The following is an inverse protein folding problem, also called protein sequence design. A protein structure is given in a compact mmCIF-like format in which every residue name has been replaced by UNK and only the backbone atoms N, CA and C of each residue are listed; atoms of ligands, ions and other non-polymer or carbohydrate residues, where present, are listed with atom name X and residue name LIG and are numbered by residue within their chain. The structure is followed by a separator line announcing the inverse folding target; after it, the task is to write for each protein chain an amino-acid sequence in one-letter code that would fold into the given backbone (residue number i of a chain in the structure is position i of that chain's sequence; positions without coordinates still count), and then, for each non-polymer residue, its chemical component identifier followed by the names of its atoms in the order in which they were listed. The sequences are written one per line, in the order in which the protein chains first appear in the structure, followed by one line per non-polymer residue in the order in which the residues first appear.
data_IF_157915463943
#
_entry.id   IF_157915463943
#
_cell.length_a   1.000
_cell.length_b   1.000
_cell.length_c   1.000
_cell.angle_alpha   90.00
_cell.angle_beta   90.00
_cell.angle_gamma   90.00
#
_symmetry.space_group_name_H-M   'P 1'
#
loop_
_entity.id
_entity.type
_entity.pdbx_description
1 polymer ?
#
# COMPACT_ATOMS: atom_id res chain seq x y z
N UNK A 1 33.33 20.04 -15.00
CA UNK A 1 32.91 19.08 -15.65
C UNK A 1 32.97 17.93 -15.01
N UNK A 2 31.68 17.21 -14.48
CA UNK A 2 30.51 16.57 -14.10
C UNK A 2 30.64 16.29 -12.87
N UNK A 3 29.64 17.32 -12.45
CA UNK A 3 28.85 16.74 -10.60
C UNK A 3 28.59 15.23 -10.85
N UNK A 4 29.48 14.23 -10.02
CA UNK A 4 29.24 13.21 -9.97
C UNK A 4 27.28 13.12 -9.31
N UNK A 5 26.75 12.32 -10.30
CA UNK A 5 25.28 12.51 -9.58
C UNK A 5 25.17 11.09 -8.75
N UNK A 6 25.60 11.33 -7.43
CA UNK A 6 25.24 10.38 -6.65
C UNK A 6 23.78 9.32 -6.63
N UNK A 7 24.61 7.79 -7.13
CA UNK A 7 23.63 7.11 -8.00
C UNK A 7 22.21 7.33 -7.17
N UNK A 8 21.57 7.72 -8.64
CA UNK A 8 20.24 8.08 -7.89
C UNK A 8 18.61 6.64 -8.23
N UNK A 9 18.33 5.99 -6.81
CA UNK A 9 17.61 5.14 -7.07
C UNK A 9 17.59 4.07 -5.55
N UNK A 10 16.72 3.38 -5.67
CA UNK A 10 16.42 2.14 -4.60
C UNK A 10 17.47 1.41 -4.56
N UNK A 11 18.25 1.51 -2.84
CA UNK A 11 19.56 1.12 -2.21
C UNK A 11 18.96 -0.11 -1.34
N UNK A 12 19.25 -1.60 -1.69
CA UNK A 12 19.21 -2.42 -1.13
C UNK A 12 20.09 -2.26 0.09
N UNK A 13 19.59 -2.59 1.51
CA UNK A 13 20.66 -2.30 2.42
C UNK A 13 20.48 -3.83 2.84
N UNK A 14 21.13 -4.22 3.97
CA UNK A 14 21.40 -5.38 4.80
C UNK A 14 20.25 -6.14 6.01
N UNK A 15 19.67 -4.74 6.62
CA UNK A 15 18.68 -4.79 7.12
C UNK A 15 17.20 -5.47 6.37
N UNK A 16 17.19 -5.57 5.35
CA UNK A 16 16.14 -6.18 4.33
C UNK A 16 15.30 -4.80 3.55
N UNK A 17 15.32 -3.67 4.24
CA UNK A 17 15.04 -2.79 3.87
C UNK A 17 15.32 -2.15 2.40
N UNK A 18 14.82 -1.60 1.54
CA UNK A 18 14.93 -0.95 0.31
C UNK A 18 14.85 0.69 0.72
N UNK A 19 16.20 1.14 0.34
CA UNK A 19 15.89 2.94 1.35
C UNK A 19 15.75 3.84 -0.03
N UNK A 20 14.83 4.79 -0.44
CA UNK A 20 14.61 5.65 -1.27
C UNK A 20 14.07 6.73 -0.95
N UNK A 21 14.40 7.92 -1.93
CA UNK A 21 13.61 8.77 -1.51
C UNK A 21 12.19 8.77 -2.31
N UNK A 22 11.16 9.72 -1.49
CA UNK A 22 9.69 9.87 -2.11
C UNK A 22 9.92 10.20 -3.51
N UNK A 23 10.65 10.97 -4.21
CA UNK A 23 10.83 11.60 -5.16
C UNK A 23 11.01 10.12 -6.07
N UNK A 24 11.84 9.17 -5.90
CA UNK A 24 12.22 8.08 -6.52
C UNK A 24 11.26 7.48 -6.44
N UNK A 25 10.88 6.73 -5.22
CA UNK A 25 9.50 6.27 -5.00
C UNK A 25 8.01 6.60 -6.28
N UNK A 26 7.55 7.94 -6.17
CA UNK A 26 7.24 8.29 -7.28
C UNK A 26 7.10 7.89 -9.24
N UNK A 27 7.99 7.64 -9.06
CA UNK A 27 8.49 7.36 -10.42
C UNK A 27 8.47 5.66 -10.63
N UNK A 28 8.55 4.94 -9.43
CA UNK A 28 8.52 3.46 -9.78
C UNK A 28 6.95 3.04 -10.38
N UNK A 29 6.59 1.94 -11.49
CA UNK A 29 5.40 1.49 -11.73
C UNK A 29 5.27 0.64 -10.63
N UNK A 30 3.82 0.47 -9.95
CA UNK A 30 3.58 -0.36 -9.49
C UNK A 30 2.31 -1.71 -10.34
N UNK A 31 2.22 -3.22 -9.99
CA UNK A 31 1.68 -3.41 -10.92
C UNK A 31 0.97 -4.36 -9.73
N UNK A 32 -0.65 -4.24 -10.12
CA UNK A 32 -1.29 -5.14 -8.75
C UNK A 32 -1.28 -6.42 -8.38
N UNK A 33 -0.53 -6.98 -7.35
CA UNK A 33 -0.61 -8.96 -7.17
C UNK A 33 -1.35 -9.43 -6.66
N UNK A 34 -1.97 -9.11 -5.57
CA UNK A 34 -3.32 -9.66 -5.05
C UNK A 34 -4.60 -9.02 -4.18
N UNK A 35 -5.62 -9.19 -3.75
CA UNK A 35 -6.97 -8.71 -3.15
C UNK A 35 -7.70 -9.78 -2.65
N UNK A 36 -8.02 -9.64 -1.66
CA UNK A 36 -8.91 -11.08 -0.86
C UNK A 36 -9.91 -9.81 -0.01
N UNK A 37 -10.99 -10.31 0.66
CA UNK A 37 -11.34 -10.19 1.70
C UNK A 37 -11.30 -10.51 2.92
N UNK A 38 -11.27 -9.99 3.76
CA UNK A 38 -11.18 -10.54 5.22
C UNK A 38 -12.32 -11.49 5.60
N UNK A 39 -12.32 -12.73 5.87
CA UNK A 39 -13.16 -13.70 6.32
C UNK A 39 -13.30 -13.63 7.51
N UNK A 40 -14.21 -12.67 8.15
CA UNK A 40 -14.05 -12.80 9.11
C UNK A 40 -15.11 -13.51 9.82
N UNK A 41 -14.69 -14.97 10.81
CA UNK A 41 -15.70 -15.69 11.15
C UNK A 41 -16.11 -15.03 12.71
N UNK A 42 -17.61 -14.41 12.13
CA UNK A 42 -18.26 -14.21 13.11
C UNK A 42 -18.77 -15.36 13.67
N UNK A 43 -18.34 -15.20 15.77
CA UNK A 43 -18.77 -16.29 16.27
C UNK A 43 -20.01 -16.59 16.56
N UNK A 44 -20.47 -17.92 16.14
CA UNK A 44 -21.74 -18.39 16.37
C UNK A 44 -22.41 -18.08 17.54
N UNK A 45 -23.44 -17.45 17.36
CA UNK A 45 -24.36 -16.88 18.85
C UNK A 45 -24.29 -15.85 19.56
N UNK A 46 -24.00 -14.56 18.25
CA UNK A 46 -23.55 -13.28 18.92
C UNK A 46 -24.98 -12.37 18.81
N UNK A 47 -26.05 -13.03 18.68
CA UNK A 47 -27.57 -12.88 18.79
C UNK A 47 -28.30 -11.57 18.50
N UNK A 48 -26.99 -10.80 17.59
CA UNK A 48 -27.35 -9.53 17.05
C UNK A 48 -27.19 -8.99 16.12
N UNK A 49 -27.88 -8.18 15.32
CA UNK A 49 -27.61 -7.51 14.10
C UNK A 49 -26.59 -6.57 14.32
N UNK A 50 -25.10 -7.06 14.27
CA UNK A 50 -24.19 -5.99 14.68
C UNK A 50 -23.74 -5.70 13.39
N UNK A 51 -23.52 -4.19 13.01
CA UNK A 51 -23.12 -3.47 11.83
C UNK A 51 -21.84 -4.29 11.38
N UNK A 52 -21.01 -4.90 10.52
CA UNK A 52 -20.05 -5.41 10.16
C UNK A 52 -19.81 -4.27 8.82
N UNK A 53 -18.29 -3.96 8.56
CA UNK A 53 -17.50 -3.71 7.56
C UNK A 53 -17.25 -5.05 6.54
N UNK A 54 -17.34 -4.39 5.38
CA UNK A 54 -16.57 -5.46 4.37
C UNK A 54 -15.36 -4.69 4.31
N UNK A 55 -14.13 -5.59 4.54
CA UNK A 55 -12.93 -5.58 4.66
C UNK A 55 -12.00 -6.85 3.74
N UNK A 56 -11.46 -6.09 3.47
CA UNK A 56 -9.60 -6.76 2.91
C UNK A 56 -8.74 -6.07 3.06
N UNK A 57 -7.73 -7.02 2.12
CA UNK A 57 -6.33 -6.69 1.98
C UNK A 57 -6.11 -6.26 0.53
N UNK A 58 -5.23 -5.69 -0.07
CA UNK A 58 -4.51 -5.37 -1.51
C UNK A 58 -3.00 -5.33 -1.00
N UNK A 59 -2.42 -6.09 -1.99
CA UNK A 59 -0.73 -6.18 -2.40
C UNK A 59 -0.42 -5.84 -3.76
N UNK A 60 0.63 -4.68 -3.59
CA UNK A 60 1.24 -4.24 -5.05
C UNK A 60 2.55 -4.67 -5.02
N UNK A 61 3.27 -4.65 -6.25
CA UNK A 61 4.51 -5.18 -6.16
C UNK A 61 5.79 -4.12 -7.40
N UNK A 62 6.83 -3.68 -7.22
CA UNK A 62 7.54 -2.53 -7.91
C UNK A 62 7.81 -3.49 -9.35
N UNK A 63 7.97 -2.96 -10.56
CA UNK A 63 8.28 -3.80 -11.76
C UNK A 63 10.06 -3.71 -11.85
N UNK A 64 10.51 -2.90 -10.89
CA UNK A 64 11.84 -2.75 -11.32
C UNK A 64 12.60 -3.44 -9.79
N UNK A 65 13.96 -3.52 -10.17
CA UNK A 65 14.87 -4.34 -9.37
C UNK A 65 15.48 -2.73 -8.60
N UNK A 66 15.54 -3.08 -7.39
CA UNK A 66 14.97 -3.92 -6.53
C UNK A 66 13.75 -4.13 -5.84
N UNK A 67 13.14 -4.73 -6.06
CA UNK A 67 11.34 -5.47 -5.98
C UNK A 67 11.02 -4.57 -4.76
N UNK A 68 10.16 -3.76 -4.74
CA UNK A 68 9.47 -3.09 -3.72
C UNK A 68 7.72 -3.57 -3.42
N UNK A 69 7.60 -4.10 -2.30
CA UNK A 69 6.26 -4.52 -1.80
C UNK A 69 5.26 -3.15 -1.26
N UNK A 70 4.63 -3.37 -1.44
CA UNK A 70 3.49 -2.61 -0.17
C UNK A 70 2.34 -3.22 -0.75
N UNK A 71 2.03 -3.23 0.89
CA UNK A 71 0.03 -3.84 1.02
C UNK A 71 -0.38 -3.05 2.27
N UNK A 72 -1.95 -3.24 1.83
CA UNK A 72 -2.47 -2.52 2.55
C UNK A 72 -3.79 -2.62 3.04
N UNK A 73 -4.81 -2.62 4.06
CA UNK A 73 -5.66 -3.32 4.60
C UNK A 73 -6.69 -2.04 4.06
N UNK A 74 -8.32 -2.33 3.36
CA UNK A 74 -9.19 -1.55 2.93
C UNK A 74 -10.77 -1.58 3.96
N UNK A 75 -11.47 -0.77 3.58
CA UNK A 75 -13.04 -0.82 3.76
C UNK A 75 -13.61 -0.56 2.63
N UNK A 76 -14.84 -1.14 2.66
CA UNK A 76 -16.11 -0.85 1.92
C UNK A 76 -16.93 0.15 2.33
N UNK A 77 -16.25 1.86 1.90
CA UNK A 77 -17.64 2.55 2.76
C UNK A 77 -18.67 2.87 1.89
N UNK A 78 -19.86 2.05 2.76
CA UNK A 78 -20.65 2.15 1.99
C UNK A 78 -21.71 3.76 2.35
N UNK A 79 -21.21 4.54 3.46
CA UNK A 79 -21.53 5.76 3.81
C UNK A 79 -20.99 6.71 2.65
N UNK A 80 -19.64 6.23 1.69
CA UNK A 80 -19.24 7.41 1.22
C UNK A 80 -20.28 7.72 -0.03
N UNK A 81 -20.52 8.72 -0.62
CA UNK A 81 -21.21 8.93 -2.01
C UNK A 81 -20.55 8.71 -2.90
N UNK A 82 -19.63 7.23 -3.10
CA UNK A 82 -19.20 6.65 -4.58
C UNK A 82 -19.37 5.54 -4.08
N UNK A 83 -19.53 5.22 -2.52
CA UNK A 83 -19.28 3.68 -2.06
C UNK A 83 -18.20 3.05 -2.37
N UNK A 84 -16.91 3.57 -1.89
CA UNK A 84 -15.59 3.51 -2.48
C UNK A 84 -14.69 2.66 -1.51
N UNK A 85 -14.00 2.04 -1.92
CA UNK A 85 -12.55 1.28 -0.99
C UNK A 85 -12.05 2.56 -0.21
N UNK A 86 -12.14 2.72 0.81
CA UNK A 86 -11.19 3.39 2.16
C UNK A 86 -9.55 2.70 2.26
N UNK A 87 -8.30 3.10 2.44
CA UNK A 87 -7.57 2.51 3.07
C UNK A 87 -7.77 2.25 4.83
N UNK A 88 -7.05 1.30 5.63
CA UNK A 88 -6.98 1.38 7.13
C UNK A 88 -5.16 1.52 6.83
N UNK A 89 -5.16 2.53 7.72
CA UNK A 89 -3.77 2.17 8.66
C UNK A 89 -2.68 2.69 7.61
N UNK A 90 -1.40 2.74 7.93
CA UNK A 90 -0.48 2.79 7.09
C UNK A 90 -0.19 2.04 6.35
N UNK A 91 0.56 1.57 4.74
CA UNK A 91 0.45 0.81 4.22
C UNK A 91 2.08 -0.74 5.18
N UNK A 92 1.57 -1.63 5.08
CA UNK A 92 3.18 -2.20 5.25
C UNK A 92 4.07 -2.15 3.75
N UNK A 93 5.21 -2.18 4.14
CA UNK A 93 6.27 -2.36 2.94
C UNK A 93 7.72 -2.74 3.01
N UNK A 94 8.68 -3.02 1.95
CA UNK A 94 10.06 -3.22 2.62
C UNK A 94 10.83 -1.96 2.43
N UNK A 95 9.98 -0.80 2.42
CA UNK A 95 10.61 0.62 2.45
C UNK A 95 11.30 1.14 3.46
N UNK A 96 12.28 1.61 3.77
CA UNK A 96 12.44 3.37 4.77
C UNK A 96 12.53 4.20 3.80
N UNK A 97 11.99 5.26 3.54
CA UNK A 97 12.05 6.08 3.00
C UNK A 97 13.33 7.32 3.84
N UNK A 98 13.94 7.72 2.52
CA UNK A 98 14.39 8.82 3.11
C UNK A 98 14.14 10.27 2.62
N UNK A 99 14.70 11.20 3.45
CA UNK A 99 14.89 12.50 3.83
C UNK A 99 15.84 13.45 2.27
N UNK A 100 15.59 14.42 1.94
CA UNK A 100 16.12 15.04 1.08
C UNK A 100 17.72 15.02 0.64
N UNK A 101 18.13 14.95 1.98
CA UNK A 101 19.88 14.41 2.36
C UNK A 101 20.21 12.94 2.59
N UNK A 102 19.32 12.39 2.26
CA UNK A 102 19.03 10.80 2.01
C UNK A 102 19.60 10.50 3.48
N UNK A 103 19.23 11.17 4.27
CA UNK A 103 18.86 10.61 5.94
C UNK A 103 17.71 9.34 6.17
N UNK A 104 18.04 8.54 6.72
CA UNK A 104 16.40 7.40 7.00
C UNK A 104 15.70 8.52 7.93
N UNK A 105 14.20 8.80 7.67
CA UNK A 105 13.11 8.84 7.80
C UNK A 105 12.80 8.11 9.08
N UNK A 106 12.34 8.69 10.18
CA UNK A 106 11.82 8.17 11.30
C UNK A 106 10.24 7.40 10.73
N UNK A 107 9.84 6.22 11.52
CA UNK A 107 8.92 5.59 11.02
C UNK A 107 7.69 5.96 10.85
N UNK A 108 7.20 7.28 11.90
CA UNK A 108 5.96 7.40 11.17
C UNK A 108 5.83 8.61 10.31
N UNK A 109 6.84 9.63 9.61
CA UNK A 109 7.49 10.12 8.95
C UNK A 109 7.43 9.33 7.17
N UNK A 110 7.81 7.90 7.66
CA UNK A 110 7.72 7.15 6.48
C UNK A 110 6.41 6.83 6.46
N UNK A 111 5.86 6.18 7.34
CA UNK A 111 3.97 5.95 6.93
C UNK A 111 3.44 7.15 6.58
N UNK A 112 3.58 8.46 7.10
CA UNK A 112 2.94 9.28 6.46
C UNK A 112 2.73 9.65 4.74
N UNK A 113 3.96 9.30 4.89
CA UNK A 113 4.41 9.67 2.99
C UNK A 113 3.80 8.47 2.50
N UNK A 114 4.26 7.49 2.96
CA UNK A 114 3.57 5.86 1.82
C UNK A 114 2.10 6.13 1.96
N UNK A 115 1.58 6.64 3.24
CA UNK A 115 -0.10 6.77 3.05
C UNK A 115 -0.36 7.56 2.10
N UNK A 116 0.19 9.20 1.77
CA UNK A 116 0.42 10.24 0.95
C UNK A 116 0.06 9.97 -0.74
N UNK A 117 1.35 8.73 -0.45
CA UNK A 117 1.43 7.89 -1.75
C UNK A 117 0.75 7.03 -2.54
N UNK A 118 0.13 6.15 -1.53
CA UNK A 118 -1.13 5.00 -1.77
C UNK A 118 -2.51 5.65 -2.37
N UNK A 119 -2.71 6.97 -1.63
CA UNK A 119 -4.19 7.57 -1.44
C UNK A 119 -3.79 8.47 -3.14
N UNK A 120 -3.10 8.30 -3.57
CA UNK A 120 -2.57 9.15 -4.90
C UNK A 120 -2.64 8.19 -5.82
N UNK A 121 -3.07 7.02 -5.57
CA UNK A 121 -2.54 5.79 -6.80
C UNK A 121 -4.10 5.71 -6.80
N UNK A 122 -4.56 5.28 -7.99
CA UNK A 122 -6.31 4.82 -8.75
C UNK A 122 -6.32 3.67 -8.40
N UNK A 123 -5.91 3.29 -7.06
CA UNK A 123 -5.97 1.76 -6.60
C UNK A 123 -7.24 0.95 -6.44
N UNK A 124 -8.41 1.53 -6.35
CA UNK A 124 -9.39 1.40 -5.96
C UNK A 124 -10.27 0.15 -6.90
N UNK A 125 -10.47 1.14 -8.17
CA UNK A 125 -10.59 0.33 -9.31
C UNK A 125 -10.46 -0.84 -9.84
N UNK A 126 -8.77 -0.80 -9.24
CA UNK A 126 -8.13 -2.60 -10.07
C UNK A 126 -8.35 -3.43 -8.79
N UNK A 127 -8.42 -2.80 -7.39
CA UNK A 127 -8.59 -4.31 -6.33
C UNK A 127 -11.05 -4.24 -6.43
N UNK A 128 -11.59 -3.32 -6.66
CA UNK A 128 -12.99 -3.67 -6.85
C UNK A 128 -12.60 -4.96 -7.98
N UNK A 129 -12.41 -4.95 -9.14
CA UNK A 129 -12.25 -5.29 -10.43
C UNK A 129 -12.11 -6.84 -10.20
N UNK A 130 -10.67 -7.38 -9.05
CA UNK A 130 -9.71 -8.36 -8.65
C UNK A 130 -10.94 -8.89 -7.62
N UNK A 131 -11.23 -8.47 -6.64
CA UNK A 131 -12.41 -9.14 -5.88
C UNK A 131 -13.57 -9.85 -6.70
N UNK A 132 -14.39 -8.89 -7.34
CA UNK A 132 -15.16 -9.25 -8.46
C UNK A 132 -14.67 -10.11 -9.18
N UNK A 133 -13.86 -10.52 -9.57
CA UNK A 133 -13.33 -11.70 -10.26
C UNK A 133 -13.59 -12.98 -9.77
N UNK A 134 -12.32 -12.72 -8.31
CA UNK A 134 -11.95 -13.82 -7.61
C UNK A 134 -13.48 -14.30 -6.93
N UNK A 135 -14.58 -13.84 -6.33
CA UNK A 135 -15.43 -14.21 -5.49
C UNK A 135 -16.73 -14.36 -6.71
N UNK A 136 -16.53 -14.14 -7.97
CA UNK A 136 -17.85 -14.35 -9.12
C UNK A 136 -18.01 -16.16 -8.68
N UNK A 137 -19.17 -16.50 -8.49
CA UNK A 137 -19.94 -17.53 -8.83
C UNK A 137 -19.58 -18.60 -9.62
#
# INVERSE_FOLDING_TARGET
MAISMAESGPIRSADGCIRLTLADLRRQAFTHLLSGLDEYCVPAGAGHATPTAITGYTEWVGERSPVISLGWDWLFDVSAPRRALRRLGAPRSNLLLLDPDRADLSEAHSELQLEAFVDALLWQATVLRHVELRYRP
#
